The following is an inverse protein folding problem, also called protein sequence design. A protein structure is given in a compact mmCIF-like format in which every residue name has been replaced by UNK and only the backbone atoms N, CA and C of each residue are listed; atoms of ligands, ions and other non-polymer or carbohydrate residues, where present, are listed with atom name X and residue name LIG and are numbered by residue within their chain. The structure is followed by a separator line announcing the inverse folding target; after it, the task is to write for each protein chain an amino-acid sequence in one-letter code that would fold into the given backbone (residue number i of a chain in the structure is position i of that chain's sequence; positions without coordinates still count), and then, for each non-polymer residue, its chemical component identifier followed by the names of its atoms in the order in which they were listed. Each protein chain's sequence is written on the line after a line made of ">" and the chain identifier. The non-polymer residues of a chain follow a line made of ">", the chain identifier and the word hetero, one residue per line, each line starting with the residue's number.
data_IF_461366176638
#
_entry.id   IF_461366176638
#
_cell.length_a   1.000
_cell.length_b   1.000
_cell.length_c   1.000
_cell.angle_alpha   90.00
_cell.angle_beta   90.00
_cell.angle_gamma   90.00
#
_symmetry.space_group_name_H-M   'P 1'
#
loop_
_entity.id
_entity.type
_entity.pdbx_description
1 polymer ?
#
# COMPACT_ATOMS: atom_id res chain seq x y z
N UNK A 1 4.18 4.57 -8.40
CA UNK A 1 4.29 4.74 -7.01
C UNK A 1 4.37 4.06 -5.68
N UNK A 2 5.23 4.15 -4.88
CA UNK A 2 5.75 3.29 -3.35
C UNK A 2 5.61 3.22 -2.59
N UNK A 3 5.83 2.60 -2.11
CA UNK A 3 5.32 1.86 -0.49
C UNK A 3 5.33 2.90 -0.02
N UNK A 4 5.99 3.44 0.55
CA UNK A 4 6.14 5.01 1.78
C UNK A 4 5.34 5.79 1.14
N UNK A 5 4.57 5.65 -0.03
CA UNK A 5 3.54 6.78 -0.73
C UNK A 5 2.12 6.12 -0.10
N UNK A 6 2.38 4.94 0.14
CA UNK A 6 0.93 4.20 0.30
C UNK A 6 0.75 4.16 1.53
N UNK A 7 1.80 3.60 2.52
CA UNK A 7 1.68 3.86 3.51
C UNK A 7 1.36 4.64 4.27
N UNK A 8 1.66 6.50 3.62
CA UNK A 8 1.58 7.59 4.10
C UNK A 8 0.30 8.08 3.73
N UNK A 9 -0.36 7.81 2.36
CA UNK A 9 -1.78 7.83 2.53
C UNK A 9 -2.54 7.45 3.21
N UNK A 10 -2.71 5.53 3.19
CA UNK A 10 -3.45 5.48 4.16
C UNK A 10 -3.38 6.14 5.58
N UNK A 11 -1.95 6.62 6.06
CA UNK A 11 -1.99 7.42 7.64
C UNK A 11 -3.01 7.54 7.66
N UNK A 12 -2.40 8.91 6.89
CA UNK A 12 -3.01 9.93 6.77
C UNK A 12 -4.64 10.10 6.34
N UNK A 13 -5.21 9.08 6.03
CA UNK A 13 -6.67 9.12 5.72
C UNK A 13 -7.59 8.06 6.91
N UNK A 14 -6.54 7.33 7.59
CA UNK A 14 -6.98 6.91 8.91
C UNK A 14 -7.06 7.98 10.17
N UNK A 15 -6.56 8.82 9.80
CA UNK A 15 -6.01 10.18 10.50
C UNK A 15 -7.75 10.74 10.43
N UNK A 16 -7.49 11.57 9.51
CA UNK A 16 -9.40 12.10 8.86
C UNK A 16 -10.36 10.91 9.41
N UNK A 17 -9.96 10.06 9.22
CA UNK A 17 -11.87 9.11 9.57
C UNK A 17 -11.59 8.94 10.82
N UNK A 18 -10.46 8.60 11.58
CA UNK A 18 -10.73 8.27 12.87
C UNK A 18 -10.70 9.94 14.20
N UNK A 19 -10.08 10.86 13.68
CA UNK A 19 -9.50 12.24 14.31
C UNK A 19 -8.71 11.51 15.32
N UNK A 20 -7.92 10.85 15.17
CA UNK A 20 -6.64 10.29 15.90
C UNK A 20 -5.54 10.37 15.68
N UNK A 21 -4.45 10.55 16.18
CA UNK A 21 -3.08 10.55 15.80
C UNK A 21 -2.55 8.98 15.38
N UNK A 22 -2.13 9.10 14.34
CA UNK A 22 -2.02 7.86 13.62
C UNK A 22 0.13 7.86 13.90
N UNK A 23 0.50 6.56 14.29
CA UNK A 23 1.64 6.89 13.93
C UNK A 23 2.41 4.98 12.80
N UNK A 24 3.52 5.17 12.59
CA UNK A 24 4.23 4.04 11.67
C UNK A 24 4.74 3.26 13.05
N UNK A 25 4.68 1.66 13.11
CA UNK A 25 5.48 0.74 13.68
C UNK A 25 6.64 1.17 14.27
N UNK A 26 7.51 1.60 13.84
CA UNK A 26 8.83 1.91 13.80
C UNK A 26 8.70 3.46 13.94
N UNK A 27 8.26 3.88 14.35
CA UNK A 27 8.77 5.99 14.09
C UNK A 27 9.06 6.36 15.63
N UNK A 28 9.97 7.06 14.85
CA UNK A 28 11.16 7.53 16.17
C UNK A 28 10.26 8.44 17.11
N UNK A 29 11.07 8.43 18.31
CA UNK A 29 10.32 9.33 19.09
C UNK A 29 9.38 9.01 20.11
N UNK A 30 8.66 9.50 20.84
CA UNK A 30 7.68 9.17 22.47
C UNK A 30 6.65 8.59 21.73
N UNK A 31 6.06 7.56 22.12
CA UNK A 31 5.32 6.99 22.01
C UNK A 31 3.57 8.00 22.39
N UNK A 32 2.66 8.47 21.15
CA UNK A 32 1.45 9.32 21.94
C UNK A 32 1.03 8.80 23.29
N UNK A 33 0.18 10.23 23.72
CA UNK A 33 -1.24 9.53 24.64
C UNK A 33 -2.39 8.85 24.18
N UNK A 34 -2.23 7.92 24.65
CA UNK A 34 -4.11 7.11 24.40
C UNK A 34 -4.86 8.45 23.85
N UNK A 35 -5.89 8.18 23.58
CA UNK A 35 -6.05 7.15 22.33
C UNK A 35 -5.26 7.53 20.94
N UNK A 36 -5.04 6.55 19.98
CA UNK A 36 -3.92 6.85 19.30
C UNK A 36 -4.31 5.12 18.73
N UNK A 37 -3.74 5.48 16.75
CA UNK A 37 -3.42 3.91 15.92
C UNK A 37 -1.99 3.90 15.90
N UNK A 38 -2.02 2.86 15.50
CA UNK A 38 -0.36 2.54 15.00
C UNK A 38 -0.64 1.42 13.91
N UNK A 39 0.19 1.50 12.74
CA UNK A 39 -0.01 1.09 11.63
C UNK A 39 1.07 0.45 11.34
N UNK A 40 1.50 -1.16 10.91
CA UNK A 40 2.22 -1.79 10.44
C UNK A 40 1.90 -2.17 8.59
N UNK A 41 3.07 -1.73 7.94
CA UNK A 41 3.15 -2.83 6.85
C UNK A 41 3.30 -3.68 6.69
N UNK A 42 2.36 -4.61 6.63
CA UNK A 42 2.89 -6.35 6.46
C UNK A 42 3.43 -6.84 5.24
N UNK A 43 2.56 -6.35 4.28
CA UNK A 43 3.12 -7.67 2.74
C UNK A 43 2.66 -6.38 2.16
N UNK A 44 2.97 -6.43 0.91
CA UNK A 44 2.58 -6.50 -0.74
C UNK A 44 2.67 -7.50 -1.49
N UNK A 45 1.76 -7.81 -2.47
CA UNK A 45 1.78 -8.60 -3.67
C UNK A 45 1.03 -8.22 -4.81
N UNK A 46 1.85 -8.34 -5.71
CA UNK A 46 0.85 -8.50 -6.73
C UNK A 46 -0.27 -9.23 -7.12
N UNK A 47 -1.33 -8.71 -7.43
CA UNK A 47 -2.86 -9.89 -7.32
C UNK A 47 -2.54 -10.49 -9.11
N UNK A 48 -1.63 -10.02 -9.82
CA UNK A 48 -2.44 -10.65 -11.07
C UNK A 48 -0.82 -11.32 -11.20
N UNK A 49 0.08 -12.06 -11.81
CA UNK A 49 1.27 -12.95 -12.96
C UNK A 49 1.55 -11.84 -14.03
N UNK A 50 0.82 -11.48 -15.07
CA UNK A 50 0.68 -10.74 -15.94
C UNK A 50 0.19 -9.49 -16.05
N UNK A 51 0.70 -8.15 -16.33
CA UNK A 51 0.20 -6.79 -16.50
C UNK A 51 -1.13 -7.06 -17.33
N UNK A 52 -1.79 -6.08 -16.76
CA UNK A 52 -2.82 -6.15 -17.66
C UNK A 52 -2.96 -5.32 -18.71
N UNK A 53 -1.74 -4.03 -18.79
CA UNK A 53 -0.97 -3.20 -19.86
C UNK A 53 0.06 -2.80 -19.89
N UNK A 54 0.53 -2.57 -20.66
CA UNK A 54 2.08 -1.99 -20.67
C UNK A 54 2.19 -0.27 -22.21
N UNK A 55 2.48 0.69 -20.99
CA UNK A 55 2.39 1.35 -21.55
C UNK A 55 3.83 1.84 -22.43
N UNK A 56 3.86 2.13 -23.33
CA UNK A 56 4.97 2.60 -24.39
C UNK A 56 5.10 3.55 -24.49
N UNK A 57 6.23 4.57 -24.20
CA UNK A 57 6.91 6.06 -24.26
C UNK A 57 7.71 6.21 -25.01
N UNK A 58 7.79 6.70 -25.90
CA UNK A 58 9.69 7.62 -26.40
C UNK A 58 10.45 8.30 -25.33
N UNK A 59 11.90 7.43 -25.00
CA UNK A 59 12.71 8.73 -24.50
C UNK A 59 13.48 9.38 -25.26
N UNK A 60 14.00 10.67 -24.27
CA UNK A 60 14.61 11.41 -25.04
C UNK A 60 16.10 11.06 -25.33
N UNK A 61 16.55 9.76 -25.11
CA UNK A 61 18.01 9.19 -24.96
C UNK A 61 17.92 8.34 -26.02
N UNK A 62 18.68 8.31 -27.29
CA UNK A 62 19.12 7.46 -28.02
C UNK A 62 19.75 6.76 -27.35
N UNK A 63 19.87 5.26 -28.41
CA UNK A 63 20.09 3.75 -28.07
C UNK A 63 21.84 4.03 -29.08
N UNK A 64 22.34 2.74 -29.03
CA UNK A 64 23.47 2.71 -29.84
C UNK A 64 23.54 2.84 -31.22
N UNK A 65 22.59 3.29 -31.91
CA UNK A 65 21.86 3.14 -33.01
C UNK A 65 21.32 3.75 -33.53
N UNK A 66 21.22 5.04 -32.71
CA UNK A 66 20.60 6.56 -33.18
C UNK A 66 19.02 6.23 -32.71
N UNK A 67 18.26 5.39 -32.26
CA UNK A 67 16.80 5.14 -32.68
C UNK A 67 16.95 5.71 -31.12
N UNK A 68 15.25 5.99 -30.74
CA UNK A 68 14.80 6.67 -29.34
C UNK A 68 14.92 5.35 -28.80
N UNK A 69 15.01 5.20 -27.13
CA UNK A 69 14.80 4.14 -26.61
C UNK A 69 13.65 4.38 -26.15
N UNK A 70 12.83 3.11 -25.76
CA UNK A 70 11.78 3.04 -25.60
C UNK A 70 11.60 2.43 -24.47
N UNK A 71 11.27 3.51 -22.93
CA UNK A 71 10.48 3.21 -22.13
C UNK A 71 9.28 2.30 -21.77
N UNK A 72 9.11 1.13 -21.56
CA UNK A 72 8.09 0.46 -21.51
C UNK A 72 7.21 0.33 -19.60
N UNK A 73 6.23 0.56 -19.20
CA UNK A 73 5.61 0.75 -18.02
C UNK A 73 4.62 -0.63 -17.68
N UNK A 74 4.97 -1.38 -17.56
CA UNK A 74 4.16 -2.45 -17.27
C UNK A 74 2.58 -1.88 -16.34
N UNK A 75 1.86 -1.77 -16.29
CA UNK A 75 0.57 -1.42 -15.60
C UNK A 75 0.49 -2.70 -14.39
N UNK A 76 0.32 -2.82 -13.34
CA UNK A 76 0.55 -3.53 -12.33
C UNK A 76 -0.35 -3.34 -10.82
N UNK A 77 -1.65 -4.72 -10.59
CA UNK A 77 -2.65 -4.13 -9.52
C UNK A 77 -1.49 -4.70 -8.48
N UNK A 78 -1.17 -3.55 -7.22
CA UNK A 78 -0.83 -4.09 -6.21
C UNK A 78 -1.92 -3.98 -5.15
N UNK A 79 -1.51 -4.94 -4.11
CA UNK A 79 -2.26 -5.01 -2.51
C UNK A 79 -1.43 -4.95 -1.98
N UNK A 80 -1.69 -4.31 -0.47
CA UNK A 80 -0.68 -3.75 0.32
C UNK A 80 -1.45 -4.18 1.77
N UNK A 81 -1.12 -5.27 2.45
CA UNK A 81 -1.54 -5.14 3.44
C UNK A 81 -0.85 -4.87 4.57
N UNK A 82 -1.79 -4.02 5.56
CA UNK A 82 -1.51 -3.19 6.91
C UNK A 82 -2.22 -4.15 8.13
N UNK A 83 -1.31 -4.22 9.41
CA UNK A 83 -1.91 -4.22 10.25
C UNK A 83 -2.02 -2.98 10.99
N UNK A 84 -3.58 -2.83 11.44
CA UNK A 84 -3.59 -1.43 12.19
C UNK A 84 -3.88 -1.94 13.77
N UNK A 85 -3.81 -0.83 14.79
CA UNK A 85 -3.44 -1.46 16.35
C UNK A 85 -4.12 -0.18 16.91
N UNK A 86 -4.96 -0.68 17.98
CA UNK A 86 -5.97 0.81 18.30
C UNK A 86 -5.37 0.69 19.84
N UNK A 87 -5.00 1.85 20.27
CA UNK A 87 -4.37 2.02 21.99
C UNK A 87 -5.21 2.71 22.44
N UNK A 88 -6.04 2.46 23.61
CA UNK A 88 -6.82 3.49 24.93
C UNK A 88 -7.86 2.59 25.37
N UNK A 89 -8.69 3.63 26.05
CA UNK A 89 -9.71 2.98 26.96
C UNK A 89 -11.07 2.03 26.33
N UNK A 90 -11.25 2.29 25.02
CA UNK A 90 -12.36 1.41 24.05
C UNK A 90 -11.67 1.12 22.49
N UNK A 91 -10.55 0.51 22.57
CA UNK A 91 -9.64 0.48 21.56
C UNK A 91 -10.91 -0.47 20.16
N UNK A 92 -11.79 -1.24 20.51
CA UNK A 92 -12.17 -1.90 19.44
C UNK A 92 -13.25 -1.02 18.76
N UNK A 93 -13.53 0.19 19.29
CA UNK A 93 -14.43 1.42 18.62
C UNK A 93 -13.86 2.29 17.74
N UNK A 94 -12.55 2.68 18.13
CA UNK A 94 -12.04 2.90 16.79
C UNK A 94 -11.39 2.20 15.52
N UNK A 95 -11.43 1.16 15.85
CA UNK A 95 -11.55 0.27 14.64
C UNK A 95 -13.25 -0.03 14.10
N UNK A 96 -14.01 -0.03 14.98
CA UNK A 96 -15.22 -0.24 14.23
C UNK A 96 -15.37 0.97 13.35
N UNK A 97 -15.28 2.31 14.11
CA UNK A 97 -15.03 3.43 13.10
C UNK A 97 -14.90 3.24 11.61
N UNK A 98 -13.42 2.62 11.48
CA UNK A 98 -12.48 2.35 10.43
C UNK A 98 -13.61 1.61 9.43
N UNK A 99 -14.02 0.49 9.79
CA UNK A 99 -14.82 -0.64 9.57
C UNK A 99 -15.99 0.14 9.04
N UNK A 100 -16.68 1.23 9.36
CA UNK A 100 -18.13 1.93 9.01
C UNK A 100 -17.63 2.51 7.79
N UNK A 101 -16.70 2.97 7.88
CA UNK A 101 -16.30 3.91 6.59
C UNK A 101 -15.81 3.61 5.32
N UNK A 102 -14.98 2.74 5.27
CA UNK A 102 -14.84 1.82 4.46
C UNK A 102 -15.97 1.74 3.40
N UNK A 103 -17.10 1.65 3.55
CA UNK A 103 -18.94 1.25 3.25
C UNK A 103 -19.17 2.73 2.46
N UNK A 104 -18.38 3.43 2.80
CA UNK A 104 -19.30 4.95 2.65
C UNK A 104 -18.06 5.61 1.53
N UNK A 105 -18.49 5.94 0.20
CA UNK A 105 -18.14 6.10 -1.00
C UNK A 105 -17.33 7.67 -0.71
N UNK A 106 -17.69 8.84 -0.26
CA UNK A 106 -17.23 10.28 0.27
C UNK A 106 -16.01 9.87 0.98
N UNK A 107 -16.27 8.73 2.15
CA UNK A 107 -14.63 8.71 3.02
C UNK A 107 -13.82 8.14 2.12
N UNK A 108 -14.36 7.88 1.60
CA UNK A 108 -12.97 6.84 0.60
C UNK A 108 -12.50 8.02 -0.60
N UNK A 109 -12.88 8.92 -0.89
CA UNK A 109 -12.30 10.04 -1.41
C UNK A 109 -11.26 10.31 -1.92
N UNK A 110 -10.57 10.66 -0.32
CA UNK A 110 -9.25 10.77 -0.22
C UNK A 110 -7.83 9.96 -0.90
N UNK A 111 -8.53 8.71 -0.79
CA UNK A 111 -7.38 7.72 -1.75
C UNK A 111 -7.68 7.56 -2.73
N UNK A 112 -9.04 7.76 -3.70
CA UNK A 112 -9.30 7.75 -5.09
C UNK A 112 -8.88 8.94 -5.65
N UNK A 113 -8.63 8.43 -7.24
CA UNK A 113 -8.35 7.08 -7.68
C UNK A 113 -7.47 6.03 -7.35
N UNK A 114 -6.65 6.54 -7.31
CA UNK A 114 -5.06 6.03 -7.20
C UNK A 114 -5.24 4.57 -6.11
N UNK A 115 -5.88 4.59 -4.71
CA UNK A 115 -5.93 4.11 -3.54
C UNK A 115 -7.28 3.10 -3.74
N UNK A 116 -7.34 2.31 -3.17
CA UNK A 116 -8.84 1.83 -2.56
C UNK A 116 -8.76 1.15 -1.42
N UNK A 117 -9.62 1.03 -0.37
CA UNK A 117 -9.48 -0.06 0.62
C UNK A 117 -10.42 -1.37 0.06
N UNK A 118 -9.59 -2.41 -0.11
CA UNK A 118 -10.14 -3.28 -0.20
C UNK A 118 -10.94 -4.32 0.64
N UNK A 119 -10.49 -4.56 1.58
CA UNK A 119 -10.75 -5.60 2.80
C UNK A 119 -10.74 -4.93 4.20
N UNK A 120 -11.39 -5.45 4.97
CA UNK A 120 -11.23 -4.62 6.65
C UNK A 120 -11.47 -6.41 7.58
N UNK A 121 -10.49 -6.61 7.94
CA UNK A 121 -10.26 -7.86 8.59
C UNK A 121 -11.18 -8.25 9.82
N UNK A 122 -11.21 -9.34 10.63
CA UNK A 122 -12.02 -9.23 11.72
C UNK A 122 -11.47 -8.14 13.08
N UNK A 123 -12.25 -7.08 13.89
CA UNK A 123 -11.50 -6.26 15.24
C UNK A 123 -10.91 -7.71 16.10
N UNK A 124 -9.99 -7.52 16.62
CA UNK A 124 -9.67 -8.52 17.99
C UNK A 124 -9.07 -8.02 18.94
N UNK A 125 -9.80 -7.91 19.86
CA UNK A 125 -9.27 -7.30 21.13
C UNK A 125 -7.52 -8.24 21.54
N UNK A 126 -6.66 -7.69 21.23
CA UNK A 126 -5.47 -8.04 21.88
C UNK A 126 -5.02 -7.27 22.60
N UNK A 127 -4.77 -7.23 23.82
CA UNK A 127 -4.18 -6.04 25.29
C UNK A 127 -3.03 -6.68 24.82
N UNK A 128 -1.84 -5.51 25.22
CA UNK A 128 -0.34 -5.46 25.40
C UNK A 128 0.51 -5.19 26.23
N UNK A 129 1.25 -5.61 26.75
CA UNK A 129 1.54 -5.85 28.22
C UNK A 129 2.91 -4.60 28.07
N UNK A 130 2.61 -3.23 28.21
CA UNK A 130 3.74 -1.85 27.96
C UNK A 130 3.77 -1.51 29.15
N UNK A 131 5.39 -0.92 29.53
CA UNK A 131 5.67 0.03 30.55
C UNK A 131 5.01 -0.58 31.75
N UNK A 132 5.61 -2.11 31.86
CA UNK A 132 5.10 -3.00 33.42
C UNK A 132 3.87 -2.61 33.83
N UNK A 133 2.60 -2.40 32.34
CA UNK A 133 1.21 -2.47 32.91
C UNK A 133 0.47 -3.16 31.14
N UNK A 134 -1.08 -3.92 31.86
CA UNK A 134 -1.59 -4.59 30.81
C UNK A 134 -2.04 -3.10 30.05
N UNK A 135 -2.05 -2.51 29.22
CA UNK A 135 -2.99 -1.49 28.48
C UNK A 135 -3.98 -2.40 27.07
N UNK A 136 -5.01 -1.54 27.15
CA UNK A 136 -6.04 -2.40 26.26
C UNK A 136 -5.58 -1.79 24.71
N UNK A 137 -5.50 -3.15 24.19
CA UNK A 137 -5.28 -2.71 22.62
C UNK A 137 -6.18 -3.95 21.57
N UNK A 138 -6.73 -3.44 20.41
CA UNK A 138 -7.46 -4.02 19.68
C UNK A 138 -6.46 -3.98 18.33
N UNK A 139 -6.72 -5.05 17.36
CA UNK A 139 -6.05 -5.03 16.01
C UNK A 139 -7.12 -5.34 15.17
N UNK A 140 -6.70 -5.02 13.86
CA UNK A 140 -7.39 -5.44 12.56
C UNK A 140 -6.65 -5.32 11.79
N UNK A 141 -6.69 -6.08 10.33
CA UNK A 141 -5.76 -6.00 9.29
C UNK A 141 -6.94 -5.38 8.32
N UNK A 142 -6.05 -4.33 7.28
CA UNK A 142 -6.35 -3.34 6.24
C UNK A 142 -5.71 -3.94 4.77
N UNK A 143 -6.31 -4.60 3.76
CA UNK A 143 -5.92 -4.22 2.72
C UNK A 143 -6.32 -3.33 1.57
N UNK A 144 -5.30 -2.35 1.12
CA UNK A 144 -5.44 -1.48 0.23
C UNK A 144 -4.97 -1.52 -1.36
N UNK A 145 -5.91 -1.59 -2.08
CA UNK A 145 -5.35 -1.88 -3.39
C UNK A 145 -5.10 -0.45 -4.53
N UNK A 146 -4.01 -0.51 -5.42
CA UNK A 146 -3.89 0.30 -6.50
C UNK A 146 -3.02 -0.14 -7.44
N UNK A 147 -3.30 0.81 -8.25
CA UNK A 147 -1.74 0.34 -9.41
C UNK A 147 -0.42 1.14 -9.11
N UNK A 148 0.71 -0.11 -9.52
CA UNK A 148 2.05 0.48 -9.66
C UNK A 148 2.25 0.48 -11.47
N UNK A 149 3.00 1.26 -11.52
CA UNK A 149 3.97 1.75 -12.86
C UNK A 149 4.98 1.87 -12.57
N UNK A 150 6.03 1.14 -12.63
CA UNK A 150 7.33 1.69 -12.93
C UNK A 150 8.18 0.96 -13.64
N UNK A 151 8.49 1.72 -14.47
CA UNK A 151 8.93 2.02 -16.30
C UNK A 151 10.09 1.31 -15.78
N UNK A 152 10.29 0.34 -17.42
CA UNK A 152 12.03 0.14 -17.69
C UNK A 152 12.11 0.29 -19.01
N UNK A 153 13.40 1.21 -19.41
CA UNK A 153 13.88 1.36 -20.62
C UNK A 153 14.34 -0.04 -21.21
N UNK A 154 13.65 -0.41 -22.38
CA UNK A 154 13.61 -1.71 -23.43
C UNK A 154 13.98 -1.66 -24.31
N UNK A 155 15.88 -1.83 -24.73
CA UNK A 155 16.25 -1.63 -25.79
C UNK A 155 15.52 -2.05 -26.92
N UNK A 156 15.63 -1.50 -28.21
CA UNK A 156 14.86 -2.42 -29.63
C UNK A 156 15.79 -3.13 -30.11
N UNK A 157 16.67 -3.88 -29.78
CA UNK A 157 17.33 -4.86 -30.70
C UNK A 157 16.85 -5.69 -31.50
N UNK A 158 17.34 -5.57 -33.02
CA UNK A 158 17.00 -6.72 -33.94
C UNK A 158 16.94 -8.14 -33.73
N UNK A 159 16.05 -8.39 -34.50
CA UNK A 159 15.24 -9.82 -35.16
C UNK A 159 16.59 -10.91 -34.38
N UNK A 160 15.44 -11.11 -33.33
CA UNK A 160 15.92 -12.79 -32.65
C UNK A 160 15.47 -13.80 -33.52
N UNK A 161 16.57 -14.70 -34.60
CA UNK A 161 16.26 -15.60 -35.00
C UNK A 161 16.62 -16.89 -33.93
N UNK A 162 16.08 -17.84 -33.39
CA UNK A 162 16.06 -18.43 -32.43
C UNK A 162 16.39 -20.03 -33.83
N UNK A 163 17.74 -20.35 -33.61
CA UNK A 163 18.01 -21.90 -34.44
C UNK A 163 17.92 -22.20 -33.86
N UNK A 164 16.92 -23.33 -33.80
CA UNK A 164 16.64 -24.97 -33.39
C UNK A 164 18.10 -25.64 -33.48
N UNK A 165 18.48 -25.87 -33.97
CA UNK A 165 19.67 -27.07 -33.99
C UNK A 165 19.50 -28.48 -33.22
N UNK A 166 19.21 -29.61 -34.00
CA UNK A 166 18.32 -30.81 -33.81
C UNK A 166 19.74 -31.46 -33.69
N UNK A 167 20.04 -31.70 -32.68
CA UNK A 167 21.65 -32.72 -32.39
C UNK A 167 21.20 -34.51 -33.17
#
# INVERSE_FOLDING_TARGET
>A
MTDTDVWEAFIRWLADQTGLKVIKAHQSGDRPSTPYLMVNFTAFRELREMPQNIEYRDTETLNSEGNPEIEATPVIEGEWDFSVHAYGDAPTGSLRKVKSVVHLSQRLEPLLPALTVHETGPINSVPDWVKKAWEPRAQMNVAVRGLIRDGAVVDVIEEYSIGISRA
#
